data_IF_846432236530
#
_entry.id   IF_846432236530
#
_cell.length_a   1.000
_cell.length_b   1.000
_cell.length_c   1.000
_cell.angle_alpha   90.00
_cell.angle_beta   90.00
_cell.angle_gamma   90.00
#
_symmetry.space_group_name_H-M   'P 1'
#
loop_
_entity.id
_entity.type
_entity.pdbx_description
1 polymer ?
#
# COMPACT_ATOMS: atom_id res chain seq x y z
N UNK A 1 -3.02 9.76 -15.78
CA UNK A 1 -3.32 9.03 -14.76
C UNK A 1 -2.66 7.67 -15.23
N UNK A 2 -1.64 7.20 -14.79
CA UNK A 2 -1.25 5.82 -14.72
C UNK A 2 -2.05 4.70 -15.16
N UNK A 3 -2.55 4.55 -13.55
CA UNK A 3 -3.59 4.19 -13.34
C UNK A 3 -4.38 2.91 -14.27
N UNK A 4 -4.76 4.29 -15.00
CA UNK A 4 -6.23 4.37 -16.08
C UNK A 4 -5.68 4.70 -17.49
N UNK A 5 -4.75 4.21 -17.93
CA UNK A 5 -4.24 4.54 -18.86
C UNK A 5 -4.87 2.63 -20.12
N UNK A 6 -4.53 3.50 -21.74
CA UNK A 6 -4.98 2.44 -22.53
C UNK A 6 -4.09 1.31 -22.38
N UNK A 7 -2.80 1.52 -22.23
CA UNK A 7 -1.88 0.87 -22.04
C UNK A 7 -1.87 -0.38 -20.56
N UNK A 8 -2.08 0.16 -19.51
CA UNK A 8 -2.78 -0.45 -17.92
C UNK A 8 -3.53 -1.35 -18.18
N UNK A 9 -4.80 -0.72 -19.28
CA UNK A 9 -6.41 -1.40 -19.03
C UNK A 9 -6.35 -2.51 -20.10
N UNK A 10 -5.20 -2.35 -21.63
CA UNK A 10 -4.78 -3.42 -22.19
C UNK A 10 -4.15 -4.52 -21.54
N UNK A 11 -3.08 -4.40 -20.56
CA UNK A 11 -2.30 -5.57 -20.43
C UNK A 11 -3.71 -6.28 -18.68
N UNK A 12 -4.59 -5.37 -18.03
CA UNK A 12 -5.13 -6.07 -17.23
C UNK A 12 -5.90 -6.84 -17.76
N UNK A 13 -6.03 -6.83 -18.96
CA UNK A 13 -7.40 -7.83 -19.98
C UNK A 13 -6.66 -8.92 -20.75
N UNK A 14 -5.23 -8.84 -20.02
CA UNK A 14 -4.52 -10.10 -20.06
C UNK A 14 -4.88 -10.79 -19.36
N UNK A 15 -4.76 -10.19 -17.65
CA UNK A 15 -4.51 -11.43 -16.58
C UNK A 15 -6.02 -11.83 -15.87
N UNK A 16 -6.77 -11.83 -16.86
CA UNK A 16 -8.50 -11.66 -16.00
C UNK A 16 -8.51 -13.23 -15.28
N UNK A 17 -7.47 -14.32 -15.24
CA UNK A 17 -7.89 -15.67 -15.29
C UNK A 17 -7.31 -15.97 -13.59
N UNK A 18 -6.52 -14.24 -13.07
CA UNK A 18 -6.10 -14.53 -11.70
C UNK A 18 -6.23 -13.54 -10.96
N UNK A 19 -6.49 -12.39 -11.98
CA UNK A 19 -6.33 -11.01 -11.79
C UNK A 19 -7.83 -9.90 -11.46
N UNK A 20 -8.33 -10.07 -10.22
CA UNK A 20 -9.72 -8.90 -10.00
C UNK A 20 -9.48 -7.67 -10.17
N UNK A 21 -9.98 -6.58 -10.24
CA UNK A 21 -9.50 -5.05 -10.01
C UNK A 21 -10.68 -3.73 -9.87
N UNK A 22 -10.58 -3.79 -8.78
CA UNK A 22 -11.79 -2.69 -8.16
C UNK A 22 -11.66 -1.55 -8.37
N UNK A 23 -12.26 -0.56 -8.51
CA UNK A 23 -11.32 1.13 -8.69
C UNK A 23 -12.39 1.63 -7.39
N UNK A 24 -11.47 2.13 -6.47
CA UNK A 24 -11.98 2.84 -5.75
C UNK A 24 -12.55 4.36 -6.15
N UNK A 25 -13.26 4.59 -5.30
CA UNK A 25 -14.23 6.22 -5.78
C UNK A 25 -13.06 7.56 -5.76
N UNK A 26 -13.15 8.48 -5.90
CA UNK A 26 -12.09 9.75 -6.20
C UNK A 26 -12.33 9.99 -5.36
N UNK A 27 -11.19 10.81 -4.22
CA UNK A 27 -10.76 11.11 -3.26
C UNK A 27 -11.56 10.37 -1.66
N UNK A 28 -11.26 9.18 -2.00
CA UNK A 28 -11.70 8.19 -0.73
C UNK A 28 -10.48 7.48 -0.56
N UNK A 29 -9.55 8.13 0.27
CA UNK A 29 -8.45 7.36 0.69
C UNK A 29 -8.49 6.55 2.09
N UNK A 30 -9.75 6.60 2.72
CA UNK A 30 -10.06 5.74 3.98
C UNK A 30 -10.11 4.39 3.03
N UNK A 31 -10.87 4.01 2.07
CA UNK A 31 -10.99 2.75 1.08
C UNK A 31 -9.95 2.31 1.21
N UNK A 32 -8.67 2.89 0.81
CA UNK A 32 -7.32 2.34 0.35
C UNK A 32 -6.08 2.12 1.55
N UNK A 33 -6.01 0.27 1.71
CA UNK A 33 -5.81 0.28 2.56
C UNK A 33 -3.95 0.25 2.77
N UNK A 34 -3.64 0.86 1.21
CA UNK A 34 -2.26 0.97 1.98
C UNK A 34 -1.92 2.49 2.80
N UNK A 35 -2.92 3.22 3.00
CA UNK A 35 -2.64 4.91 3.39
C UNK A 35 -2.71 4.45 5.29
N UNK A 36 -3.14 3.41 5.63
CA UNK A 36 -2.55 2.75 7.05
C UNK A 36 -1.28 2.56 7.12
N UNK A 37 -1.14 1.64 6.10
CA UNK A 37 0.48 1.00 5.95
C UNK A 37 1.04 2.10 5.82
N UNK A 38 0.99 2.95 5.65
CA UNK A 38 1.40 4.60 5.13
C UNK A 38 1.77 5.40 6.54
N UNK A 39 0.61 4.76 7.33
CA UNK A 39 0.63 5.44 8.67
C UNK A 39 1.21 4.91 9.59
N UNK A 40 1.08 3.68 9.77
CA UNK A 40 1.91 2.72 10.43
C UNK A 40 3.26 3.02 10.78
N UNK A 41 4.14 3.17 9.31
CA UNK A 41 5.44 3.24 9.08
C UNK A 41 5.69 4.57 9.35
N UNK A 42 5.09 5.52 9.28
CA UNK A 42 5.58 6.96 9.24
C UNK A 42 5.42 7.73 10.63
N UNK A 43 4.29 6.87 11.92
CA UNK A 43 4.23 6.36 13.12
C UNK A 43 5.77 6.36 14.30
N UNK A 44 6.07 5.16 13.23
CA UNK A 44 6.98 3.80 13.64
C UNK A 44 8.50 4.33 12.87
N UNK A 45 8.52 3.35 11.76
CA UNK A 45 10.01 2.95 11.53
C UNK A 45 10.71 4.93 11.17
N UNK A 46 10.04 5.66 10.10
CA UNK A 46 10.41 6.25 9.92
C UNK A 46 10.03 8.26 10.85
N UNK A 47 9.55 7.79 12.01
CA UNK A 47 9.34 8.43 13.13
C UNK A 47 10.76 9.39 13.66
N UNK A 48 10.85 10.29 13.37
CA UNK A 48 11.51 11.27 13.23
C UNK A 48 12.92 10.95 13.20
N UNK A 49 12.87 9.98 12.08
CA UNK A 49 14.14 9.77 11.19
C UNK A 49 14.65 11.68 10.17
N UNK A 50 15.77 11.58 10.63
CA UNK A 50 16.29 12.35 9.98
C UNK A 50 17.84 12.26 9.11
N UNK A 51 17.44 11.81 7.83
CA UNK A 51 18.37 10.53 6.77
C UNK A 51 19.74 11.91 6.11
N UNK A 52 20.93 11.63 6.33
CA UNK A 52 21.83 12.51 5.65
C UNK A 52 21.72 12.14 4.08
N UNK A 53 21.32 10.67 3.65
CA UNK A 53 21.51 9.88 2.76
C UNK A 53 20.12 9.62 2.13
N UNK A 54 19.83 9.22 0.48
CA UNK A 54 18.60 8.71 0.74
C UNK A 54 18.62 7.34 0.88
N UNK A 55 19.60 6.37 0.99
CA UNK A 55 19.65 4.85 1.25
C UNK A 55 19.20 5.09 2.90
N UNK A 56 19.47 5.81 3.69
CA UNK A 56 19.05 5.66 5.10
C UNK A 56 17.10 5.63 5.12
N UNK A 57 16.64 6.29 4.67
CA UNK A 57 15.09 5.91 3.95
C UNK A 57 14.45 4.75 3.31
N UNK A 58 15.53 4.36 2.57
CA UNK A 58 15.44 3.11 1.99
C UNK A 58 15.60 1.81 2.78
N UNK A 59 16.19 1.92 3.36
CA UNK A 59 16.65 0.85 4.70
C UNK A 59 15.29 1.05 5.80
N UNK A 60 15.43 2.48 5.87
CA UNK A 60 14.25 2.14 7.10
C UNK A 60 13.15 1.65 6.68
N UNK A 61 12.26 2.12 5.40
CA UNK A 61 11.35 1.93 4.68
C UNK A 61 11.31 0.39 4.55
N UNK A 62 11.92 -0.46 4.22
CA UNK A 62 12.54 -1.36 3.58
C UNK A 62 11.97 -2.95 4.84
N UNK A 63 12.74 -1.70 6.30
CA UNK A 63 12.70 -2.93 7.89
C UNK A 63 11.15 -2.53 7.70
N UNK A 64 10.40 -1.08 7.60
CA UNK A 64 8.96 -1.08 8.18
C UNK A 64 8.03 -2.50 7.08
N UNK A 65 8.37 -1.88 5.97
CA UNK A 65 7.61 -2.94 5.12
C UNK A 65 7.84 -4.68 5.36
N UNK A 66 8.79 -4.77 5.41
CA UNK A 66 9.23 -6.34 6.27
C UNK A 66 8.67 -6.54 7.46
N UNK A 67 8.69 -5.42 8.78
CA UNK A 67 8.05 -5.75 9.76
C UNK A 67 6.37 -6.21 10.01
N UNK A 68 5.71 -5.11 8.93
CA UNK A 68 4.34 -5.26 8.79
C UNK A 68 3.95 -6.34 7.74
N UNK A 69 4.64 -6.84 7.07
CA UNK A 69 4.68 -7.64 5.82
C UNK A 69 4.88 -9.46 6.88
N UNK A 70 5.77 -9.17 7.21
CA UNK A 70 6.11 -10.61 8.14
C UNK A 70 4.70 -10.65 9.48
N UNK A 71 3.92 -10.02 9.99
CA UNK A 71 2.72 -10.15 10.88
C UNK A 71 1.82 -9.77 9.95
N UNK A 72 0.71 -11.24 10.22
CA UNK A 72 -0.49 -11.00 9.30
C UNK A 72 -1.51 -10.63 9.95
N UNK A 73 -1.55 -10.48 11.34
CA UNK A 73 -2.52 -9.90 11.94
C UNK A 73 -2.79 -8.45 11.60
N UNK A 74 -1.64 -7.78 11.56
CA UNK A 74 -1.36 -6.19 11.53
C UNK A 74 -1.56 -6.07 9.86
N UNK A 75 -1.12 -6.62 9.20
CA UNK A 75 -1.78 -6.72 7.63
C UNK A 75 -2.91 -6.46 7.57
N UNK A 76 -3.93 -8.03 7.95
CA UNK A 76 -5.32 -8.05 7.89
C UNK A 76 -6.05 -6.88 8.82
N UNK A 77 -5.88 -6.40 9.48
CA UNK A 77 -6.29 -5.21 10.32
C UNK A 77 -5.83 -4.44 9.26
N UNK A 78 -4.60 -3.75 8.18
CA UNK A 78 -5.47 -2.70 7.95
C UNK A 78 -6.40 -2.58 6.42
N UNK A 79 -6.89 -4.09 5.85
CA UNK A 79 -7.88 -4.55 5.30
C UNK A 79 -9.16 -4.37 6.24
N UNK A 80 -9.15 -4.97 7.19
CA UNK A 80 -10.28 -4.56 8.00
C UNK A 80 -11.00 -2.90 8.73
N UNK A 81 -9.77 -2.31 8.69
CA UNK A 81 -10.56 -1.06 8.97
C UNK A 81 -11.03 -0.32 7.53
N UNK A 82 -10.73 -0.63 5.99
CA UNK A 82 -11.20 -0.21 5.05
C UNK A 82 -12.87 -0.13 5.31
N UNK A 83 -13.59 -1.21 6.07
CA UNK A 83 -15.24 -1.53 6.19
C UNK A 83 -15.46 -2.35 4.73
N UNK A 84 -14.57 -2.94 4.15
CA UNK A 84 -14.71 -3.21 2.91
C UNK A 84 -15.01 -4.43 3.06
N UNK A 85 -16.15 -5.36 2.94
CA UNK A 85 -15.95 -7.00 2.39
C UNK A 85 -15.36 -7.54 1.33
N UNK A 86 -14.72 -8.51 1.62
CA UNK A 86 -13.99 -9.26 0.45
C UNK A 86 -14.85 -10.08 0.32
#
# INVERSE_FOLDING_TARGET
MAHRSKAMTAWLATQRDWLHVERLPAYAPELNPIEQVWGNMKSTELANLCPEILDQVRIATEAGLTRIGSNYDLCHSFLDHTGLSL
#
